data_IF_336232473803
#
_entry.id   IF_336232473803
#
_cell.length_a   1.000
_cell.length_b   1.000
_cell.length_c   1.000
_cell.angle_alpha   90.00
_cell.angle_beta   90.00
_cell.angle_gamma   90.00
#
_symmetry.space_group_name_H-M   'P 1'
#
loop_
_entity.id
_entity.type
_entity.pdbx_description
1 polymer ?
#
# COMPACT_ATOMS: atom_id res chain seq x y z
N UNK A 1 2.61 -12.07 -14.45
CA UNK A 1 1.27 -11.66 -14.16
C UNK A 1 1.09 -10.85 -15.58
N UNK A 2 -0.20 -10.96 -16.08
CA UNK A 2 -0.52 -10.51 -16.94
C UNK A 2 -2.38 -10.22 -17.04
N UNK A 3 -3.05 -9.42 -17.82
CA UNK A 3 -3.84 -9.09 -18.30
C UNK A 3 -4.96 -9.20 -16.33
N UNK A 4 -4.35 -8.84 -15.82
CA UNK A 4 -4.98 -8.49 -14.33
C UNK A 4 -5.18 -7.26 -13.77
N UNK A 5 -6.03 -7.13 -12.66
CA UNK A 5 -6.53 -5.76 -12.16
C UNK A 5 -5.74 -5.40 -10.53
N UNK A 6 -4.78 -4.96 -10.50
CA UNK A 6 -4.28 -4.81 -9.41
C UNK A 6 -4.52 -3.22 -8.95
N UNK A 7 -3.98 -3.54 -7.25
CA UNK A 7 -4.41 -1.99 -6.43
C UNK A 7 -3.05 -1.93 -5.47
N UNK A 8 -2.26 -0.74 -5.80
CA UNK A 8 -1.29 -0.75 -5.20
C UNK A 8 -1.26 0.47 -3.98
N UNK A 9 -0.90 0.47 -2.98
CA UNK A 9 -1.66 1.32 -1.92
C UNK A 9 0.52 1.96 -2.19
N UNK A 10 0.58 2.99 -1.99
CA UNK A 10 1.72 3.88 -1.75
C UNK A 10 2.61 4.16 -2.93
N UNK A 11 1.51 3.91 -3.81
CA UNK A 11 2.27 3.51 -5.58
C UNK A 11 2.62 4.73 -6.09
N UNK A 12 2.86 5.68 -5.46
CA UNK A 12 3.07 7.22 -5.78
C UNK A 12 4.73 7.88 -5.33
N UNK A 13 5.09 6.63 -3.92
CA UNK A 13 6.09 6.71 -3.80
C UNK A 13 7.10 6.16 -4.64
N UNK A 14 8.74 5.88 -4.35
CA UNK A 14 9.87 5.39 -4.81
C UNK A 14 9.43 3.66 -5.86
N UNK A 15 9.36 3.19 -4.80
CA UNK A 15 8.74 1.92 -4.62
C UNK A 15 7.71 1.39 -5.58
N UNK A 16 6.84 1.98 -5.34
CA UNK A 16 5.51 1.67 -5.78
C UNK A 16 5.56 2.41 -7.67
N UNK A 17 6.23 3.34 -7.62
CA UNK A 17 6.49 4.39 -9.22
C UNK A 17 7.29 2.95 -9.90
N UNK A 18 8.36 2.29 -9.32
CA UNK A 18 8.69 1.99 -10.25
C UNK A 18 8.07 0.29 -10.55
N UNK A 19 7.27 -0.43 -9.48
CA UNK A 19 6.49 -1.62 -9.62
C UNK A 19 5.11 -1.47 -10.22
N UNK A 20 4.93 -0.27 -10.73
CA UNK A 20 3.79 0.62 -11.44
C UNK A 20 4.21 0.40 -12.95
N UNK A 21 5.27 1.11 -13.04
CA UNK A 21 5.87 0.85 -14.26
C UNK A 21 6.05 -0.85 -15.19
N UNK A 22 6.47 -1.11 -14.10
CA UNK A 22 6.85 -2.77 -14.46
C UNK A 22 5.51 -3.45 -14.86
N UNK A 23 4.66 -3.29 -14.26
CA UNK A 23 3.02 -4.15 -14.66
C UNK A 23 2.17 -2.93 -15.68
N UNK A 24 2.68 -1.80 -15.38
CA UNK A 24 1.29 -1.08 -16.77
C UNK A 24 1.22 -1.83 -17.93
N UNK A 25 2.40 -2.21 -18.42
CA UNK A 25 2.46 -2.89 -19.26
C UNK A 25 1.24 -4.05 -19.89
N UNK A 26 0.93 -4.71 -19.25
CA UNK A 26 -0.07 -5.65 -19.61
C UNK A 26 -1.01 -6.06 -18.36
N UNK A 27 -1.22 -5.10 -17.35
CA UNK A 27 -2.13 -5.15 -16.40
C UNK A 27 -2.97 -3.68 -16.27
N UNK A 28 -3.84 -3.76 -15.64
CA UNK A 28 -4.94 -2.40 -15.42
C UNK A 28 -4.51 -2.23 -14.10
N UNK A 29 -4.12 -0.96 -13.63
CA UNK A 29 -3.52 -0.57 -12.43
C UNK A 29 -4.31 0.41 -11.57
N UNK A 30 -4.22 0.74 -10.55
CA UNK A 30 -4.93 1.32 -9.27
C UNK A 30 -4.19 1.49 -8.56
N UNK A 31 -4.28 2.85 -8.00
CA UNK A 31 -2.83 3.32 -7.18
C UNK A 31 -3.69 4.20 -6.14
N UNK A 32 -3.57 3.61 -4.69
CA UNK A 32 -4.30 4.77 -3.77
C UNK A 32 -2.82 5.32 -3.04
N UNK A 33 -2.71 6.57 -3.08
CA UNK A 33 -1.98 7.28 -1.89
C UNK A 33 -2.30 8.87 -1.43
N UNK A 34 -2.28 8.97 -0.44
CA UNK A 34 -2.16 10.32 0.41
C UNK A 34 -1.15 11.26 0.08
N UNK A 35 0.04 11.04 -0.61
CA UNK A 35 0.59 11.84 -1.11
C UNK A 35 1.70 12.66 -0.09
N UNK A 36 1.67 12.03 1.40
CA UNK A 36 2.71 12.30 2.79
C UNK A 36 4.09 12.40 2.03
N UNK A 37 4.24 11.31 1.33
CA UNK A 37 5.51 10.76 0.28
C UNK A 37 5.68 10.89 -0.74
N UNK A 38 5.29 10.29 -1.27
CA UNK A 38 4.75 10.12 -2.56
C UNK A 38 4.13 11.45 -3.16
N UNK A 39 4.99 11.75 -4.87
CA UNK A 39 4.90 12.94 -5.26
C UNK A 39 4.09 12.67 -7.14
N UNK A 40 3.47 13.60 -7.05
CA UNK A 40 2.99 13.74 -8.50
C UNK A 40 3.97 13.13 -10.08
N UNK A 41 4.79 13.66 -9.84
CA UNK A 41 5.65 13.31 -10.77
C UNK A 41 6.04 12.27 -10.97
N UNK A 42 6.19 11.52 -10.03
CA UNK A 42 6.44 9.75 -9.96
C UNK A 42 5.54 8.81 -11.03
N UNK A 43 4.20 9.76 -11.44
CA UNK A 43 2.89 9.30 -12.08
C UNK A 43 3.62 8.34 -13.23
N UNK A 44 2.63 6.96 -13.64
CA UNK A 44 3.26 6.60 -14.76
C UNK A 44 1.94 6.03 -15.36
N UNK A 45 2.50 6.76 -16.73
CA UNK A 45 1.33 7.20 -17.50
C UNK A 45 0.15 5.41 -17.88
N UNK A 46 -0.95 5.76 -18.00
CA UNK A 46 -2.10 4.68 -17.54
C UNK A 46 -2.28 4.12 -16.95
N UNK A 47 -1.48 4.44 -15.11
CA UNK A 47 -2.31 4.28 -14.18
C UNK A 47 -3.29 5.25 -14.13
N UNK A 48 -4.63 4.60 -12.95
CA UNK A 48 -5.29 4.99 -11.93
C UNK A 48 -4.85 5.35 -10.85
N UNK A 49 -4.53 6.95 -10.72
CA UNK A 49 -4.41 7.17 -9.27
C UNK A 49 -5.64 7.73 -8.67
N UNK A 50 -5.53 7.50 -7.33
CA UNK A 50 -6.86 8.27 -6.00
C UNK A 50 -6.04 8.31 -5.02
N UNK A 51 -6.15 9.80 -4.70
CA UNK A 51 -5.32 10.44 -3.76
C UNK A 51 -6.70 10.09 -2.92
N UNK A 52 -5.96 9.44 -1.65
CA UNK A 52 -6.87 9.39 -0.16
C UNK A 52 -6.20 8.25 0.73
N UNK A 53 -6.44 8.10 2.07
CA UNK A 53 -6.39 7.49 2.99
C UNK A 53 -6.05 5.80 2.62
N UNK A 54 -4.81 4.96 2.64
CA UNK A 54 -5.42 3.60 2.99
C UNK A 54 -6.71 2.67 4.41
N UNK A 55 -6.68 3.92 4.86
CA UNK A 55 -7.95 3.70 5.90
C UNK A 55 -8.97 3.61 5.52
N UNK A 56 -9.16 4.44 4.46
CA UNK A 56 -10.80 4.17 3.74
C UNK A 56 -10.61 3.48 2.39
N UNK A 57 -9.01 2.58 2.21
CA UNK A 57 -9.73 2.06 0.95
C UNK A 57 -10.37 0.69 0.47
N UNK A 58 -11.45 -0.06 1.75
CA UNK A 58 -12.78 -0.72 1.31
C UNK A 58 -13.30 0.57 0.71
N UNK A 59 -13.69 1.97 1.28
CA UNK A 59 -15.07 2.53 0.63
C UNK A 59 -14.77 2.63 -0.68
N UNK A 60 -13.29 3.01 -0.91
CA UNK A 60 -12.88 3.99 -2.25
C UNK A 60 -12.97 2.83 -3.02
N UNK A 61 -12.54 1.61 -2.87
CA UNK A 61 -12.60 0.52 -4.26
C UNK A 61 -13.37 -0.68 -4.06
N UNK A 62 -14.19 -0.73 -3.46
CA UNK A 62 -15.36 -2.08 -3.21
C UNK A 62 -15.97 -2.41 -4.38
N UNK A 63 -16.60 -0.82 -5.12
CA UNK A 63 -17.37 -1.38 -6.33
C UNK A 63 -16.83 -1.26 -7.20
N UNK A 64 -15.50 -1.91 -7.76
CA UNK A 64 -14.80 -2.17 -8.72
C UNK A 64 -15.45 -3.68 -9.20
N UNK A 65 -15.31 -3.57 -10.19
CA UNK A 65 -15.83 -5.32 -10.57
C UNK A 65 -15.21 -6.50 -10.46
N UNK A 66 -13.88 -6.03 -10.00
CA UNK A 66 -12.58 -7.19 -9.63
C UNK A 66 -11.81 -6.68 -9.53
N UNK A 67 -10.67 -7.56 -8.46
CA UNK A 67 -9.27 -7.48 -7.92
C UNK A 67 -8.84 -8.57 -7.60
N UNK A 68 -7.67 -8.67 -8.36
CA UNK A 68 -6.97 -9.86 -8.51
C UNK A 68 -5.29 -9.73 -7.60
N UNK A 69 -5.12 -8.56 -7.33
CA UNK A 69 -3.56 -8.78 -6.86
C UNK A 69 -3.87 -7.18 -5.70
N UNK A 70 -2.91 -7.22 -4.47
CA UNK A 70 -3.09 -5.80 -3.69
C UNK A 70 -1.66 -5.97 -3.46
N UNK A 71 -0.97 -4.86 -3.85
CA UNK A 71 0.29 -4.34 -2.87
C UNK A 71 0.56 -3.87 -2.36
N UNK A 72 0.01 -4.00 -0.57
CA UNK A 72 0.03 -2.93 0.27
C UNK A 72 1.45 -2.19 0.79
N UNK A 73 1.84 -1.44 0.33
CA UNK A 73 3.05 -0.44 0.12
C UNK A 73 2.78 0.41 0.84
N UNK A 74 1.69 1.20 1.14
CA UNK A 74 1.64 2.30 1.26
C UNK A 74 1.12 2.58 3.06
N UNK A 75 1.99 2.09 4.18
CA UNK A 75 1.94 2.29 5.02
C UNK A 75 2.98 3.31 5.52
N UNK A 76 2.70 4.16 6.72
CA UNK A 76 3.19 5.09 7.31
C UNK A 76 4.54 4.65 7.95
N UNK A 77 5.46 4.61 7.01
CA UNK A 77 6.96 4.11 8.13
C UNK A 77 7.62 4.80 8.98
N UNK A 78 7.50 6.03 8.64
CA UNK A 78 7.85 7.51 9.80
C UNK A 78 8.15 7.12 10.74
N UNK A 79 9.14 7.29 11.67
CA UNK A 79 8.87 7.24 13.34
C UNK A 79 9.46 8.57 14.34
N UNK A 80 8.52 9.12 14.37
CA UNK A 80 8.25 10.70 15.22
C UNK A 80 9.56 10.31 16.03
N UNK A 81 9.85 12.07 16.97
CA UNK A 81 10.05 11.58 18.21
C UNK A 81 9.62 11.50 19.75
N UNK A 82 8.53 11.93 19.52
CA UNK A 82 7.51 11.44 20.24
C UNK A 82 6.89 10.18 20.36
N UNK A 83 6.31 9.93 21.77
CA UNK A 83 6.15 8.45 21.87
C UNK A 83 4.46 8.46 21.30
N UNK A 84 3.86 9.97 21.21
CA UNK A 84 2.68 10.25 20.76
C UNK A 84 2.22 10.06 19.16
N UNK A 85 3.59 10.23 18.63
CA UNK A 85 3.66 10.25 17.51
C UNK A 85 3.75 8.43 16.69
N UNK A 86 4.46 7.76 17.51
CA UNK A 86 4.37 6.59 17.67
C UNK A 86 3.31 5.55 17.66
N UNK A 87 2.62 6.15 18.76
CA UNK A 87 0.90 5.49 18.67
C UNK A 87 0.20 5.82 17.41
N UNK A 88 0.30 6.66 16.80
CA UNK A 88 -0.53 7.46 15.87
C UNK A 88 -0.11 6.07 14.21
N UNK A 89 0.80 6.67 14.37
CA UNK A 89 1.49 5.91 13.22
C UNK A 89 1.47 4.01 13.32
N UNK A 90 1.47 3.97 14.58
CA UNK A 90 0.86 2.02 14.79
C UNK A 90 -0.21 1.76 14.46
N UNK A 91 -1.51 3.01 15.08
CA UNK A 91 -3.04 2.89 14.79
C UNK A 91 -2.97 3.23 13.11
N UNK A 92 -2.18 4.05 12.76
CA UNK A 92 -2.93 4.03 11.46
C UNK A 92 -2.43 2.80 10.64
N UNK A 93 -1.18 2.49 10.73
CA UNK A 93 -1.25 1.25 10.43
C UNK A 93 -1.61 -0.04 10.51
N UNK A 94 -2.37 -0.21 11.62
CA UNK A 94 -3.02 -1.43 11.73
C UNK A 94 -4.07 -1.19 11.26
N UNK A 95 -5.04 0.53 10.84
CA UNK A 95 -6.24 0.42 10.48
C UNK A 95 -6.01 0.19 8.85
N UNK A 96 -5.30 0.89 8.75
CA UNK A 96 -4.70 0.39 6.86
C UNK A 96 -4.73 -1.28 6.91
N UNK A 97 -4.16 -1.74 7.21
CA UNK A 97 -4.17 -3.18 7.10
C UNK A 97 -5.93 -3.76 6.97
N UNK A 98 -6.07 -3.75 8.32
CA UNK A 98 -7.40 -3.74 8.19
C UNK A 98 -8.23 -4.25 7.03
N UNK A 99 -8.64 -2.23 6.66
CA UNK A 99 -8.77 -1.83 5.44
C UNK A 99 -8.42 -2.79 4.23
N UNK A 100 -7.44 -3.30 3.81
CA UNK A 100 -6.48 -4.00 2.96
C UNK A 100 -7.62 -5.63 2.74
N UNK A 101 -7.14 -6.06 4.21
CA UNK A 101 -7.25 -7.24 4.71
C UNK A 101 -9.21 -7.32 4.06
N UNK A 102 -10.32 -6.67 4.53
CA UNK A 102 -11.51 -6.58 3.43
C UNK A 102 -11.41 -6.62 2.45
N UNK A 103 -10.62 -6.03 1.50
CA UNK A 103 -10.41 -5.87 0.49
C UNK A 103 -9.78 -6.69 -0.45
N UNK A 104 -9.50 -7.86 0.42
CA UNK A 104 -8.76 -9.15 -0.06
C UNK A 104 -10.09 -9.86 0.10
N UNK A 105 -10.52 -9.80 0.81
CA UNK A 105 -11.51 -10.87 1.50
C UNK A 105 -12.67 -10.90 0.63
N UNK A 106 -13.28 -9.82 0.03
CA UNK A 106 -14.46 -9.00 -0.78
C UNK A 106 -13.79 -9.36 -2.41
N UNK A 107 -12.66 -9.24 -3.06
CA UNK A 107 -12.65 -9.53 -4.08
C UNK A 107 -11.67 -11.21 -4.18
N UNK A 108 -11.44 -11.81 -2.81
CA UNK A 108 -10.75 -13.15 -3.06
C UNK A 108 -9.28 -12.52 -3.88
N UNK A 109 -8.91 -11.61 -3.28
CA UNK A 109 -7.50 -11.21 -3.82
C UNK A 109 -6.28 -11.73 -3.51
N UNK A 110 -5.04 -11.92 -4.22
CA UNK A 110 -3.83 -12.31 -3.57
C UNK A 110 -3.25 -10.79 -2.55
N UNK A 111 -3.12 -10.65 -1.65
CA UNK A 111 -2.55 -9.78 -0.98
C UNK A 111 -0.84 -10.25 -1.03
N UNK A 112 0.23 -9.10 -1.21
CA UNK A 112 1.22 -8.93 -1.49
C UNK A 112 2.06 -7.94 -0.36
N UNK A 113 1.99 -8.19 0.78
CA UNK A 113 2.78 -7.07 1.71
C UNK A 113 4.13 -6.63 2.36
N UNK A 114 4.26 -5.24 1.73
CA UNK A 114 6.01 -4.92 2.02
C UNK A 114 5.79 -4.30 3.07
N UNK A 115 6.00 -4.84 4.47
CA UNK A 115 6.38 -4.33 6.10
C UNK A 115 7.51 -2.79 5.85
N UNK A 116 7.30 -1.85 6.56
CA UNK A 116 8.33 -1.14 6.52
C UNK A 116 9.60 -1.59 7.62
N UNK A 117 10.77 -1.18 7.19
CA UNK A 117 11.80 -1.33 7.70
C UNK A 117 11.55 -1.28 9.08
N UNK A 118 11.54 0.00 9.69
CA UNK A 118 10.93 0.24 10.65
C UNK A 118 10.48 -0.81 11.68
N UNK A 119 9.51 -1.88 11.22
CA UNK A 119 9.56 -3.18 11.52
C UNK A 119 10.30 -3.87 11.90
N UNK A 120 11.18 -4.02 10.76
CA UNK A 120 12.09 -5.20 10.88
C UNK A 120 13.42 -4.56 12.48
N UNK A 121 13.78 -3.53 12.00
CA UNK A 121 14.33 -3.21 13.07
C UNK A 121 13.97 -3.43 14.33
N UNK A 122 12.23 -3.26 14.87
CA UNK A 122 12.29 -3.50 15.73
C UNK A 122 12.40 -5.14 16.59
N UNK A 123 11.74 -5.84 15.28
CA UNK A 123 11.39 -7.18 15.74
C UNK A 123 13.29 -7.74 15.54
N UNK A 124 14.07 -7.44 14.65
CA UNK A 124 15.05 -8.17 14.28
C UNK A 124 16.07 -8.25 15.52
N UNK A 125 15.85 -7.30 16.90
CA UNK A 125 16.80 -7.25 17.73
C UNK A 125 16.50 -8.34 18.76
N UNK A 126 15.21 -8.79 18.59
CA UNK A 126 14.72 -10.08 19.10
C UNK A 126 14.67 -11.27 18.71
N UNK A 127 14.95 -11.17 17.46
CA UNK A 127 15.14 -12.48 17.15
C UNK A 127 16.07 -13.27 16.82
N UNK A 128 16.78 -12.87 16.76
CA UNK A 128 17.19 -13.48 16.69
C UNK A 128 17.40 -14.46 16.09
N UNK A 129 16.90 -13.85 15.49
CA UNK A 129 16.21 -15.59 15.43
C UNK A 129 16.79 -15.45 14.67
N UNK A 130 17.20 -15.01 13.97
CA UNK A 130 17.40 -15.10 13.59
C UNK A 130 17.51 -14.92 13.15
#
# INVERSE_FOLDING_TARGET
>A
MINKIILITGGAGFVGSHLSEFLIKKNKIYVLDNYFTGIKKNHIKGVIYKKGETNNAFSLFKDLSSLDYIFHLGEYSRVEQSFNDLEKVMRYNVGSFFEIIKLTMHFNSKLIYCGSSTKYAVYGKNDHHS
#
